data_IF_005131295863
#
_entry.id   IF_005131295863
#
_cell.length_a   1.000
_cell.length_b   1.000
_cell.length_c   1.000
_cell.angle_alpha   90.00
_cell.angle_beta   90.00
_cell.angle_gamma   90.00
#
_symmetry.space_group_name_H-M   'P 1'
#
loop_
_entity.id
_entity.type
_entity.pdbx_description
1 polymer ?
#
# COMPACT_ATOMS: atom_id res chain seq x y z
N UNK A 1 -19.14 -6.00 11.14
CA UNK A 1 -18.05 -6.61 10.77
C UNK A 1 -17.62 -7.28 9.51
N UNK A 2 -18.73 -8.44 9.00
CA UNK A 2 -18.64 -8.54 7.78
C UNK A 2 -18.72 -7.83 6.93
N UNK A 3 -18.96 -6.46 6.54
CA UNK A 3 -18.60 -5.57 5.46
C UNK A 3 -17.77 -5.14 5.30
N UNK A 4 -16.54 -5.11 6.34
CA UNK A 4 -15.64 -5.06 6.73
C UNK A 4 -14.47 -5.94 6.07
N UNK A 5 -15.02 -7.02 6.09
CA UNK A 5 -14.41 -8.35 5.90
C UNK A 5 -14.13 -8.18 4.33
N UNK A 6 -15.71 -8.11 3.75
CA UNK A 6 -15.95 -7.99 2.29
C UNK A 6 -15.47 -7.25 1.70
N UNK A 7 -15.19 -5.68 1.74
CA UNK A 7 -14.53 -4.56 1.83
C UNK A 7 -13.39 -4.94 1.25
N UNK A 8 -12.50 -5.49 2.31
CA UNK A 8 -11.15 -5.58 2.55
C UNK A 8 -10.42 -7.13 1.19
N UNK A 9 -11.39 -8.03 1.34
CA UNK A 9 -11.05 -9.05 0.36
C UNK A 9 -11.69 -8.12 -0.89
N UNK A 10 -12.76 -7.24 -0.83
CA UNK A 10 -12.97 -7.08 -2.33
C UNK A 10 -11.46 -5.74 -2.75
N UNK A 11 -10.87 -5.24 -1.91
CA UNK A 11 -10.03 -4.40 -2.22
C UNK A 11 -8.56 -5.30 -2.76
N UNK A 12 -8.55 -6.50 -1.74
CA UNK A 12 -7.28 -7.19 -1.88
C UNK A 12 -7.40 -7.98 -3.37
N UNK A 13 -8.76 -8.00 -4.09
CA UNK A 13 -8.58 -8.27 -5.10
C UNK A 13 -8.61 -7.18 -6.55
N UNK A 14 -8.39 -6.54 -6.46
CA UNK A 14 -8.72 -5.36 -7.12
C UNK A 14 -7.58 -4.25 -6.66
N UNK A 15 -7.17 -4.12 -6.08
CA UNK A 15 -6.05 -3.15 -5.65
C UNK A 15 -5.05 -2.52 -6.70
N UNK A 16 -4.58 -3.45 -7.66
CA UNK A 16 -3.41 -3.51 -8.76
C UNK A 16 -4.16 -2.58 -10.04
N UNK A 17 -5.66 -2.58 -9.86
CA UNK A 17 -6.56 -1.99 -10.88
C UNK A 17 -6.82 -0.70 -10.25
N UNK A 18 -6.76 -0.02 -9.28
CA UNK A 18 -7.40 0.71 -8.55
C UNK A 18 -6.46 2.29 -8.90
N UNK A 19 -7.34 3.19 -9.81
CA UNK A 19 -6.71 4.41 -9.99
C UNK A 19 -6.65 5.25 -8.74
N UNK A 20 -6.25 6.70 -8.59
CA UNK A 20 -5.99 7.16 -7.55
C UNK A 20 -7.72 7.62 -6.70
N UNK A 21 -8.44 7.80 -7.76
CA UNK A 21 -10.01 8.16 -7.50
C UNK A 21 -10.87 6.73 -6.62
N UNK A 22 -9.96 5.67 -7.14
CA UNK A 22 -10.16 4.29 -6.54
C UNK A 22 -10.22 4.16 -4.88
N UNK A 23 -8.67 4.66 -4.78
CA UNK A 23 -8.19 4.59 -3.41
C UNK A 23 -8.76 5.71 -2.98
N UNK A 24 -8.98 6.47 -3.09
CA UNK A 24 -9.29 7.94 -2.15
C UNK A 24 -11.11 7.44 -1.78
N UNK A 25 -11.63 7.08 -2.64
CA UNK A 25 -13.11 5.87 -2.22
C UNK A 25 -12.73 4.96 -1.25
N UNK A 26 -11.70 4.03 -1.56
CA UNK A 26 -11.45 2.99 -0.81
C UNK A 26 -10.92 3.48 0.72
N UNK A 27 -10.33 4.54 0.85
CA UNK A 27 -9.68 5.38 2.22
C UNK A 27 -10.77 5.77 2.94
N UNK A 28 -12.07 6.33 1.79
CA UNK A 28 -12.95 7.28 2.79
C UNK A 28 -13.95 5.85 3.37
N UNK A 29 -14.41 4.91 2.19
CA UNK A 29 -14.28 4.21 3.60
C UNK A 29 -14.19 2.86 4.31
N UNK A 30 -12.20 2.95 4.08
CA UNK A 30 -11.72 2.32 5.53
C UNK A 30 -12.19 2.86 6.63
N UNK A 31 -12.05 4.97 6.32
CA UNK A 31 -12.60 5.53 7.23
C UNK A 31 -13.31 5.51 8.38
N UNK A 32 -14.75 5.00 7.16
CA UNK A 32 -15.98 4.81 8.25
C UNK A 32 -15.91 3.61 8.83
N UNK A 33 -15.20 2.59 8.29
CA UNK A 33 -15.49 1.62 8.90
C UNK A 33 -14.32 1.26 10.44
N UNK A 34 -13.11 2.37 10.26
CA UNK A 34 -12.55 2.63 11.75
C UNK A 34 -12.48 3.27 12.65
N UNK A 35 -13.18 4.39 12.05
CA UNK A 35 -13.84 5.57 13.21
C UNK A 35 -15.21 5.60 13.27
N UNK A 36 -16.16 5.45 12.35
CA UNK A 36 -17.62 5.81 12.30
C UNK A 36 -18.56 3.88 13.32
N UNK A 37 -18.19 3.13 12.01
CA UNK A 37 -18.77 1.44 12.64
C UNK A 37 -17.98 1.12 13.72
N UNK A 38 -16.17 1.07 13.91
CA UNK A 38 -15.82 0.98 14.81
C UNK A 38 -16.25 1.61 16.15
N UNK A 39 -16.55 2.47 16.88
CA UNK A 39 -17.65 2.94 17.55
C UNK A 39 -18.49 2.33 18.25
N UNK A 40 -19.79 1.92 17.49
CA UNK A 40 -20.65 0.83 17.53
C UNK A 40 -19.79 -0.28 18.36
N UNK A 41 -19.06 -0.77 17.69
CA UNK A 41 -18.17 -2.50 17.84
C UNK A 41 -17.33 -2.42 18.96
N UNK A 42 -16.61 -1.20 19.14
CA UNK A 42 -15.37 -1.72 20.17
C UNK A 42 -16.15 -2.01 21.33
N UNK A 43 -16.95 -1.64 22.07
CA UNK A 43 -17.23 -2.37 23.21
C UNK A 43 -18.04 -3.74 23.34
N UNK A 44 -19.02 -3.92 21.82
CA UNK A 44 -19.03 -5.12 22.24
C UNK A 44 -18.12 -6.52 21.39
N UNK A 45 -17.41 -5.81 21.09
CA UNK A 45 -16.48 -6.96 20.21
C UNK A 45 -15.99 -8.01 21.36
N UNK A 46 -16.00 -9.06 21.10
CA UNK A 46 -15.08 -10.03 22.16
C UNK A 46 -13.45 -9.99 21.47
N UNK A 47 -12.80 -10.24 22.38
CA UNK A 47 -11.19 -10.65 22.02
C UNK A 47 -10.58 -10.86 20.45
N UNK A 48 -11.55 -12.53 20.24
CA UNK A 48 -11.04 -12.63 18.84
C UNK A 48 -11.67 -11.95 17.61
N UNK A 49 -12.86 -11.52 18.06
CA UNK A 49 -13.17 -10.16 17.03
C UNK A 49 -12.15 -8.95 17.06
N UNK A 50 -12.27 -8.39 18.13
CA UNK A 50 -10.73 -7.11 17.96
C UNK A 50 -9.45 -7.70 17.19
N UNK A 51 -9.24 -8.64 17.19
CA UNK A 51 -8.24 -9.36 16.65
C UNK A 51 -8.32 -9.81 15.32
N UNK A 52 -9.65 -10.28 14.86
CA UNK A 52 -9.98 -9.99 13.30
C UNK A 52 -10.18 -8.43 12.45
N UNK A 53 -10.86 -7.87 13.69
CA UNK A 53 -10.46 -6.29 12.59
C UNK A 53 -9.07 -5.66 12.87
N UNK A 54 -8.29 -6.18 13.73
CA UNK A 54 -7.01 -5.51 13.83
C UNK A 54 -6.30 -6.06 12.36
N UNK A 55 -6.05 -7.25 12.26
CA UNK A 55 -5.87 -8.08 11.18
C UNK A 55 -6.42 -7.55 9.86
N UNK A 56 -7.48 -7.26 9.65
CA UNK A 56 -8.15 -6.81 8.44
C UNK A 56 -7.24 -5.00 8.42
N UNK A 57 -7.90 -4.10 9.27
CA UNK A 57 -6.85 -3.08 9.54
C UNK A 57 -5.22 -2.98 8.99
N UNK A 58 -4.79 -4.31 9.41
CA UNK A 58 -3.26 -4.35 8.62
C UNK A 58 -3.05 -4.53 7.43
N UNK A 59 -4.18 -5.67 6.87
CA UNK A 59 -3.98 -6.22 6.11
C UNK A 59 -4.54 -4.99 4.81
N UNK A 60 -5.62 -4.17 5.08
CA UNK A 60 -5.17 -2.88 3.90
C UNK A 60 -4.30 -1.77 4.00
N UNK A 61 -3.68 -1.81 5.71
CA UNK A 61 -2.57 -0.99 5.27
C UNK A 61 -1.54 -1.46 4.08
N UNK A 62 -1.13 -2.75 4.73
CA UNK A 62 -0.28 -3.82 3.69
C UNK A 62 -0.39 -3.89 2.16
N UNK A 63 -1.92 -3.18 1.63
CA UNK A 63 -2.36 -3.45 -0.01
C UNK A 63 -1.82 -1.54 -0.34
N UNK A 64 -2.15 -0.56 0.32
CA UNK A 64 -1.25 0.73 0.30
C UNK A 64 -0.09 0.62 -0.05
N UNK A 65 0.63 0.17 0.74
CA UNK A 65 2.66 -0.23 0.79
C UNK A 65 2.72 -0.71 -0.36
N UNK A 66 2.09 -2.13 -0.90
CA UNK A 66 1.96 -2.96 -2.10
C UNK A 66 2.05 -1.92 -3.21
N UNK A 67 0.62 -0.56 -3.23
CA UNK A 67 0.70 -0.39 -4.41
C UNK A 67 1.57 0.97 -4.64
N UNK A 68 2.24 1.50 -3.18
CA UNK A 68 3.53 2.44 -3.33
C UNK A 68 4.48 1.59 -3.81
N UNK A 69 4.69 0.37 -3.78
CA UNK A 69 6.49 0.20 -4.24
C UNK A 69 5.63 -0.75 -5.39
N UNK A 70 4.85 -1.02 -5.77
CA UNK A 70 4.58 -1.43 -7.13
C UNK A 70 4.58 0.21 -8.14
N UNK A 71 3.65 1.33 -8.11
CA UNK A 71 4.18 2.83 -8.01
C UNK A 71 5.67 3.20 -8.39
N UNK A 72 6.64 2.99 -7.57
CA UNK A 72 7.88 3.16 -7.30
C UNK A 72 8.64 1.96 -7.96
N UNK A 73 8.29 0.99 -8.31
CA UNK A 73 9.17 0.10 -9.04
C UNK A 73 9.39 0.73 -11.04
N UNK A 74 8.46 1.63 -11.38
CA UNK A 74 9.11 2.58 -12.58
C UNK A 74 10.14 3.29 -12.02
N UNK A 75 10.06 4.05 -11.37
CA UNK A 75 11.21 5.14 -10.82
C UNK A 75 12.48 4.49 -10.24
N UNK A 76 12.19 3.10 -9.20
CA UNK A 76 13.71 2.82 -9.37
C UNK A 76 13.81 1.93 -10.24
N UNK A 77 13.32 1.71 -11.47
CA UNK A 77 14.44 1.17 -12.77
C UNK A 77 15.34 2.49 -13.16
N UNK A 78 14.22 3.53 -12.87
CA UNK A 78 14.76 4.71 -13.74
C UNK A 78 16.01 4.82 -12.95
N UNK A 79 15.76 5.22 -11.11
CA UNK A 79 17.12 5.48 -10.76
C UNK A 79 18.00 4.59 -11.01
N UNK A 80 17.81 3.71 -10.89
CA UNK A 80 18.71 1.91 -11.28
C UNK A 80 19.05 2.28 -12.29
N UNK A 81 18.60 2.78 -13.32
CA UNK A 81 19.64 2.51 -14.97
C UNK A 81 20.29 4.14 -15.03
N UNK A 82 19.80 5.42 -14.35
CA UNK A 82 20.56 6.73 -14.16
C UNK A 82 21.51 6.07 -13.16
N UNK A 83 21.79 5.58 -12.25
CA UNK A 83 22.93 5.33 -11.40
C UNK A 83 23.94 4.21 -12.20
N UNK A 84 23.50 3.37 -13.07
CA UNK A 84 24.63 2.87 -14.08
C UNK A 84 25.77 3.64 -14.43
N UNK A 85 24.71 4.48 -15.11
CA UNK A 85 25.47 5.21 -16.47
C UNK A 85 26.07 6.67 -15.89
N UNK A 86 25.56 6.79 -14.78
CA UNK A 86 26.52 7.84 -13.96
C UNK A 86 27.68 7.03 -13.72
N UNK A 87 27.89 6.01 -13.24
CA UNK A 87 28.48 4.98 -12.75
C UNK A 87 29.51 4.74 -13.69
N UNK A 88 29.35 4.24 -15.11
CA UNK A 88 29.70 4.24 -16.05
C UNK A 88 30.65 4.91 -16.75
N UNK A 89 30.10 6.73 -16.29
CA UNK A 89 30.49 7.24 -16.82
C UNK A 89 32.07 8.37 -16.01
N UNK A 90 31.46 7.85 -15.03
CA UNK A 90 32.83 7.97 -13.98
C UNK A 90 33.81 7.50 -13.74
N UNK A 91 33.67 5.97 -14.15
CA UNK A 91 34.37 5.04 -14.20
C UNK A 91 35.60 5.44 -15.77
N UNK A 92 34.38 5.59 -16.70
CA UNK A 92 35.20 5.51 -17.65
C UNK A 92 36.38 6.87 -18.13
N UNK A 93 35.57 8.01 -17.20
CA UNK A 93 36.69 9.19 -17.02
C UNK A 93 37.94 9.30 -16.28
N UNK A 94 37.66 8.24 -15.33
CA UNK A 94 38.84 7.89 -14.22
C UNK A 94 39.72 6.72 -15.50
N UNK A 95 39.34 6.38 -16.35
CA UNK A 95 40.50 5.88 -16.97
C UNK A 95 41.40 6.78 -17.70
N UNK A 96 41.24 8.06 -18.13
CA UNK A 96 41.80 9.12 -18.71
C UNK A 96 43.26 9.67 -17.83
N UNK A 97 43.43 9.25 -17.07
CA UNK A 97 44.86 9.62 -15.87
C UNK A 97 45.66 8.76 -15.62
N UNK A 98 45.89 7.62 -16.47
CA UNK A 98 46.97 6.23 -16.41
C UNK A 98 47.19 6.66 -18.02
#
# INVERSE_FOLDING_TARGET
>A
MSNFENFVTETETNFKEYTESDWINADYTFDEFTNEQYLNWKDTMSPSEKNKFNKLVGKYNALKIKKNIGDFKEDVKDIYNQSKSTFEELVNDSTLLK
#
